data_IF_628987410332
#
_entry.id   IF_628987410332
#
_cell.length_a   1.000
_cell.length_b   1.000
_cell.length_c   1.000
_cell.angle_alpha   90.00
_cell.angle_beta   90.00
_cell.angle_gamma   90.00
#
_symmetry.space_group_name_H-M   'P 1'
#
loop_
_entity.id
_entity.type
_entity.pdbx_description
1 polymer ?
#
# COMPACT_ATOMS: atom_id res chain seq x y z
N UNK A 1 -20.06 22.34 -4.20
CA UNK A 1 -18.76 21.15 -3.99
C UNK A 1 -19.19 20.09 -5.28
N UNK A 2 -18.86 19.58 -5.89
CA UNK A 2 -18.91 18.57 -6.61
C UNK A 2 -18.17 17.29 -6.15
N UNK A 3 -19.47 16.51 -6.36
CA UNK A 3 -19.08 15.19 -5.82
C UNK A 3 -18.75 13.80 -7.16
N UNK A 4 -17.71 13.50 -7.11
CA UNK A 4 -17.07 12.81 -7.86
C UNK A 4 -17.13 11.42 -7.31
N UNK A 5 -17.50 10.29 -8.43
CA UNK A 5 -17.26 9.11 -8.77
C UNK A 5 -16.23 8.49 -9.23
N UNK A 6 -14.86 8.14 -8.26
CA UNK A 6 -14.17 7.95 -9.48
C UNK A 6 -14.28 6.37 -9.51
N UNK A 7 -13.74 5.88 -10.51
CA UNK A 7 -13.70 4.27 -10.74
C UNK A 7 -12.53 4.21 -11.50
N UNK A 8 -12.00 3.27 -10.96
CA UNK A 8 -10.65 2.48 -11.80
C UNK A 8 -11.12 0.74 -11.96
N UNK A 9 -11.91 -0.15 -11.38
CA UNK A 9 -12.34 -0.92 -11.70
C UNK A 9 -13.85 -0.93 -10.89
N UNK A 10 -14.55 -2.28 -10.97
CA UNK A 10 -15.39 -2.56 -10.24
C UNK A 10 -15.54 -2.28 -8.85
N UNK A 11 -14.71 -2.99 -8.21
CA UNK A 11 -14.23 -3.06 -7.06
C UNK A 11 -13.11 -1.96 -6.76
N UNK A 12 -12.69 -1.09 -7.51
CA UNK A 12 -11.48 0.15 -7.01
C UNK A 12 -12.41 1.41 -7.62
N UNK A 13 -13.31 1.52 -6.43
CA UNK A 13 -14.00 3.35 -6.70
C UNK A 13 -14.32 3.49 -5.41
N UNK A 14 -14.17 4.83 -5.46
CA UNK A 14 -14.41 5.90 -4.39
C UNK A 14 -15.15 6.98 -4.55
N UNK A 15 -15.67 7.70 -3.65
CA UNK A 15 -16.09 9.05 -3.52
C UNK A 15 -15.01 10.22 -3.30
N UNK A 16 -14.97 11.52 -4.23
CA UNK A 16 -13.78 12.82 -3.79
C UNK A 16 -15.07 13.86 -4.26
N UNK A 17 -14.72 14.69 -3.31
CA UNK A 17 -15.80 15.70 -3.55
C UNK A 17 -14.00 16.97 -3.43
N UNK A 18 -14.86 18.01 -4.88
CA UNK A 18 -13.78 19.23 -5.18
C UNK A 18 -14.65 20.39 -5.63
N UNK A 19 -14.48 21.63 -5.10
CA UNK A 19 -15.22 22.63 -6.33
C UNK A 19 -15.02 22.65 -7.99
N UNK A 20 -16.09 22.84 -8.12
CA UNK A 20 -16.11 22.56 -10.30
C UNK A 20 -14.99 23.79 -10.87
N UNK A 21 -14.66 24.93 -9.84
CA UNK A 21 -13.75 25.58 -10.23
C UNK A 21 -12.51 25.17 -10.41
N UNK A 22 -11.84 23.88 -9.97
CA UNK A 22 -10.79 23.72 -9.58
C UNK A 22 -10.07 23.10 -11.14
N UNK A 23 -9.07 23.28 -11.53
CA UNK A 23 -8.17 23.03 -12.10
C UNK A 23 -7.93 21.15 -12.75
N UNK A 24 -8.41 20.59 -13.28
CA UNK A 24 -8.01 19.17 -13.77
C UNK A 24 -6.61 18.67 -13.45
N UNK A 25 -5.94 19.20 -13.63
CA UNK A 25 -4.65 18.73 -12.86
C UNK A 25 -4.56 18.71 -11.18
N UNK A 26 -5.04 19.68 -10.94
CA UNK A 26 -5.35 19.36 -9.36
C UNK A 26 -6.23 18.40 -8.73
N UNK A 27 -7.41 18.29 -9.36
CA UNK A 27 -8.26 16.99 -9.19
C UNK A 27 -7.77 15.97 -9.91
N UNK A 28 -6.89 15.47 -10.52
CA UNK A 28 -6.11 14.22 -10.83
C UNK A 28 -4.84 13.75 -9.80
N UNK A 29 -4.16 15.32 -9.36
CA UNK A 29 -3.39 14.90 -8.59
C UNK A 29 -3.49 14.09 -7.36
N UNK A 30 -4.97 14.65 -6.63
CA UNK A 30 -5.54 14.50 -5.12
C UNK A 30 -6.36 13.06 -5.65
N UNK A 31 -6.72 13.08 -6.65
CA UNK A 31 -7.58 11.51 -6.48
C UNK A 31 -6.57 10.26 -6.99
N UNK A 32 -5.19 10.72 -7.44
CA UNK A 32 -4.47 9.91 -7.83
C UNK A 32 -3.61 9.15 -6.25
N UNK A 33 -3.36 10.66 -5.57
CA UNK A 33 -2.67 10.43 -4.04
C UNK A 33 -4.16 9.72 -3.69
N UNK A 34 -4.91 9.30 -3.55
CA UNK A 34 -6.04 9.00 -2.43
C UNK A 34 -6.07 7.63 -3.17
N UNK A 35 -6.44 7.37 -4.50
CA UNK A 35 -5.76 6.22 -4.95
C UNK A 35 -4.59 5.09 -4.30
N UNK A 36 -3.30 5.62 -4.39
CA UNK A 36 -2.36 5.36 -4.03
C UNK A 36 -2.12 4.95 -2.76
N UNK A 37 -2.99 5.61 -1.52
CA UNK A 37 -2.90 5.77 -0.05
C UNK A 37 -3.44 4.60 -0.29
N UNK A 38 -5.10 4.02 -0.66
CA UNK A 38 -5.85 2.94 -0.87
C UNK A 38 -5.25 1.93 -1.09
N UNK A 39 -4.38 1.99 -2.13
CA UNK A 39 -3.31 0.77 -2.00
C UNK A 39 -2.43 0.04 -1.11
N UNK A 40 -1.68 1.85 -0.82
CA UNK A 40 -0.48 1.23 0.32
C UNK A 40 -1.30 1.14 1.52
N UNK A 41 -2.14 1.19 1.80
CA UNK A 41 -3.29 0.50 3.21
C UNK A 41 -3.70 -0.95 3.13
N UNK A 42 -3.99 -1.29 1.70
CA UNK A 42 -4.32 -2.43 1.29
C UNK A 42 -2.84 -3.41 1.73
N UNK A 43 -1.92 -2.94 1.14
CA UNK A 43 -0.98 -3.78 1.57
C UNK A 43 -0.24 -3.99 2.84
N UNK A 44 -0.41 -2.51 3.50
CA UNK A 44 -0.19 -2.23 4.98
C UNK A 44 -1.11 -3.58 5.76
N UNK A 45 -2.01 -3.66 5.41
CA UNK A 45 -3.48 -4.59 6.38
C UNK A 45 -3.14 -5.47 5.99
N UNK A 46 -2.45 -6.32 4.94
CA UNK A 46 -2.24 -7.75 4.65
C UNK A 46 -0.84 -8.03 5.28
N UNK A 47 -0.17 -7.21 5.80
CA UNK A 47 1.05 -7.56 5.77
C UNK A 47 1.06 -7.43 7.91
N UNK A 48 0.18 -6.38 8.12
CA UNK A 48 0.41 -6.31 9.62
C UNK A 48 -0.59 -7.14 10.38
N UNK A 49 -1.82 -7.40 9.54
CA UNK A 49 -2.67 -8.83 9.94
C UNK A 49 -1.43 -10.37 10.10
N UNK A 50 -0.36 -10.41 9.24
CA UNK A 50 0.68 -11.64 9.78
C UNK A 50 1.83 -11.29 10.65
N UNK A 51 2.09 -9.92 11.09
CA UNK A 51 2.93 -9.21 11.60
C UNK A 51 2.16 -9.64 13.42
N UNK A 52 1.00 -9.61 13.42
CA UNK A 52 0.23 -9.58 15.01
C UNK A 52 0.01 -10.62 15.13
N UNK A 53 0.00 -11.80 14.01
CA UNK A 53 0.04 -13.38 14.01
C UNK A 53 0.97 -13.97 14.92
N UNK A 54 2.26 -13.59 13.74
CA UNK A 54 3.24 -14.47 13.86
C UNK A 54 4.48 -13.55 14.05
N UNK A 55 4.46 -12.24 14.00
CA UNK A 55 5.76 -11.25 14.35
C UNK A 55 6.16 -11.05 13.41
N UNK A 56 7.73 -10.87 13.52
CA UNK A 56 8.60 -9.88 12.34
C UNK A 56 8.88 -10.91 11.60
N UNK A 57 9.08 -10.59 9.96
CA UNK A 57 9.50 -11.12 9.01
C UNK A 57 11.31 -12.29 9.61
N UNK A 58 11.10 -13.61 9.14
CA UNK A 58 12.65 -13.88 9.01
C UNK A 58 13.61 -13.08 7.74
N UNK A 59 15.13 -13.06 8.46
CA UNK A 59 15.81 -13.16 7.67
C UNK A 59 15.83 -13.30 6.19
N UNK A 60 15.52 -12.87 5.04
CA UNK A 60 15.72 -13.46 3.69
C UNK A 60 16.15 -14.42 3.10
N UNK A 61 17.16 -15.06 4.06
CA UNK A 61 18.09 -16.62 3.59
C UNK A 61 16.97 -17.72 4.41
N UNK A 62 16.47 -17.24 5.27
CA UNK A 62 15.61 -18.21 5.99
C UNK A 62 14.22 -18.02 5.67
N UNK A 63 13.65 -17.20 5.06
CA UNK A 63 12.02 -17.44 4.68
C UNK A 63 11.91 -18.35 3.80
N UNK A 64 10.58 -19.03 4.03
CA UNK A 64 10.57 -20.55 3.56
C UNK A 64 11.08 -21.65 4.33
N UNK A 65 12.26 -21.95 4.66
CA UNK A 65 12.94 -22.75 5.72
C UNK A 65 12.17 -23.21 7.35
N UNK A 66 12.13 -24.01 7.07
CA UNK A 66 11.58 -24.73 8.74
C UNK A 66 12.99 -24.42 9.86
N UNK A 67 12.63 -23.54 11.05
CA UNK A 67 13.43 -23.51 11.97
C UNK A 67 14.18 -24.81 12.08
N UNK A 68 13.90 -25.63 12.04
CA UNK A 68 15.19 -26.94 12.07
C UNK A 68 16.32 -27.02 11.58
N UNK A 69 15.88 -26.26 9.76
CA UNK A 69 17.24 -26.11 8.66
C UNK A 69 18.13 -25.41 9.31
N UNK A 70 19.17 -25.90 9.25
CA UNK A 70 20.65 -25.25 10.22
C UNK A 70 20.81 -23.99 8.85
N UNK A 71 20.88 -22.94 9.30
CA UNK A 71 21.68 -21.90 8.09
C UNK A 71 23.06 -22.06 8.45
N UNK A 72 23.73 -22.29 7.54
CA UNK A 72 24.96 -22.02 7.47
C UNK A 72 25.94 -21.01 6.81
N UNK A 73 26.36 -20.51 8.70
CA UNK A 73 26.93 -19.36 9.07
C UNK A 73 28.24 -19.59 8.24
N UNK A 74 29.07 -18.65 7.63
CA UNK A 74 30.19 -18.43 7.10
C UNK A 74 31.38 -19.39 7.49
N UNK A 75 31.30 -19.79 6.58
CA UNK A 75 32.86 -21.12 6.44
C UNK A 75 34.08 -20.24 7.23
N UNK A 76 34.63 -20.48 7.84
CA UNK A 76 35.45 -19.77 9.00
C UNK A 76 36.57 -20.82 8.35
N UNK A 77 37.57 -20.03 7.24
CA UNK A 77 38.68 -20.10 6.83
C UNK A 77 39.96 -20.63 7.41
N UNK A 78 39.73 -20.61 9.18
CA UNK A 78 41.04 -20.13 9.55
C UNK A 78 40.60 -21.98 10.50
N UNK A 79 39.90 -22.26 10.31
CA UNK A 79 39.29 -23.91 11.47
C UNK A 79 38.73 -24.91 10.43
N UNK A 80 38.30 -24.78 8.97
CA UNK A 80 37.65 -24.99 8.39
C UNK A 80 36.05 -25.86 8.64
N UNK A 81 35.44 -24.76 9.93
CA UNK A 81 34.81 -25.69 10.67
C UNK A 81 33.06 -24.70 10.16
N UNK A 82 31.74 -25.15 9.65
CA UNK A 82 30.96 -24.53 9.40
C UNK A 82 30.14 -24.87 10.64
N UNK A 83 29.48 -23.07 11.18
CA UNK A 83 29.14 -23.36 12.38
C UNK A 83 27.61 -22.72 12.15
N UNK A 84 26.52 -24.05 12.68
CA UNK A 84 25.37 -23.70 12.72
C UNK A 84 24.96 -22.62 13.30
N UNK A 85 24.16 -21.46 13.03
CA UNK A 85 23.27 -20.77 13.65
C UNK A 85 22.51 -21.18 14.40
N UNK A 86 22.28 -20.78 16.20
CA UNK A 86 21.24 -21.05 17.03
C UNK A 86 19.92 -21.04 15.91
N UNK A 87 19.03 -21.53 16.56
CA UNK A 87 17.76 -21.09 16.13
C UNK A 87 17.45 -19.72 17.07
N UNK A 88 16.14 -19.04 16.73
CA UNK A 88 16.27 -17.81 16.86
C UNK A 88 15.40 -18.26 18.38
N UNK A 89 15.39 -17.15 19.55
CA UNK A 89 14.95 -17.36 20.97
C UNK A 89 13.32 -17.52 20.34
N UNK A 90 12.67 -18.31 21.20
CA UNK A 90 11.03 -18.43 21.02
C UNK A 90 10.51 -17.04 22.54
N UNK A 91 9.95 -16.06 21.85
CA UNK A 91 9.17 -15.67 22.42
C UNK A 91 8.08 -16.17 23.50
N UNK A 92 7.84 -15.49 24.57
CA UNK A 92 6.61 -15.74 25.61
C UNK A 92 4.93 -16.17 24.73
N UNK A 93 4.96 -15.65 23.29
CA UNK A 93 3.72 -15.40 22.87
C UNK A 93 4.02 -16.59 20.96
N UNK A 94 4.75 -17.51 20.90
CA UNK A 94 5.48 -17.77 19.60
C UNK A 94 4.16 -18.65 19.54
N UNK A 95 3.69 -18.29 17.82
CA UNK A 95 2.62 -19.02 16.87
C UNK A 95 3.20 -18.84 15.91
N UNK A 96 4.30 -19.81 15.56
CA UNK A 96 4.76 -20.56 14.18
C UNK A 96 3.59 -19.67 13.38
N UNK A 97 4.60 -19.54 11.70
CA UNK A 97 3.43 -18.77 10.71
C UNK A 97 4.04 -20.34 9.79
N UNK A 98 2.79 -20.42 9.37
CA UNK A 98 2.66 -21.64 8.09
C UNK A 98 3.12 -21.81 6.61
N UNK A 99 3.38 -20.39 6.71
CA UNK A 99 4.20 -19.94 5.02
C UNK A 99 5.36 -19.69 5.32
N UNK A 100 6.48 -20.06 6.79
CA UNK A 100 7.80 -20.05 7.24
C UNK A 100 8.52 -18.54 6.96
N UNK A 101 7.84 -17.56 6.73
CA UNK A 101 8.29 -16.58 6.46
C UNK A 101 8.54 -15.37 7.51
N UNK A 102 7.75 -15.61 8.48
CA UNK A 102 7.93 -14.86 9.82
C UNK A 102 8.53 -15.92 11.17
N UNK A 103 8.86 -14.88 12.22
CA UNK A 103 9.98 -15.93 13.56
C UNK A 103 8.77 -16.24 14.42
N UNK A 104 7.87 -16.48 14.34
CA UNK A 104 7.03 -16.70 15.07
C UNK A 104 6.42 -16.10 16.18
N UNK A 105 7.51 -15.06 16.86
CA UNK A 105 7.38 -14.01 17.88
C UNK A 105 6.68 -12.87 17.89
N UNK A 106 5.13 -13.48 18.17
CA UNK A 106 4.03 -12.62 18.09
C UNK A 106 3.99 -11.35 19.15
N UNK A 107 3.44 -10.43 19.12
CA UNK A 107 3.32 -9.43 20.37
C UNK A 107 2.40 -9.88 21.45
N UNK A 108 2.34 -9.37 22.56
CA UNK A 108 0.66 -9.97 23.27
C UNK A 108 -0.21 -9.49 22.98
N UNK A 109 -1.02 -10.54 23.46
CA UNK A 109 -2.44 -10.38 22.68
C UNK A 109 -3.26 -9.20 22.76
N UNK A 110 -2.77 -8.43 23.84
CA UNK A 110 -3.32 -7.04 23.73
C UNK A 110 -2.84 -5.98 22.79
N UNK A 111 -1.43 -6.10 22.08
CA UNK A 111 -1.59 -5.62 21.38
C UNK A 111 -1.21 -6.02 19.94
N UNK A 112 -1.57 -7.20 19.83
CA UNK A 112 -1.79 -7.87 18.42
C UNK A 112 -3.72 -7.29 18.25
N UNK A 113 -3.95 -7.51 19.52
CA UNK A 113 -5.28 -6.61 18.83
C UNK A 113 -5.66 -5.36 18.74
N UNK A 114 -4.79 -4.44 19.51
CA UNK A 114 -4.07 -3.14 18.40
C UNK A 114 -4.02 -2.84 17.73
N UNK A 115 -3.24 -3.40 16.68
CA UNK A 115 -2.78 -3.50 15.78
C UNK A 115 -3.67 -4.29 14.83
N UNK A 116 -4.53 -5.41 14.65
CA UNK A 116 -5.57 -5.61 14.00
C UNK A 116 -6.45 -4.62 14.12
N UNK A 117 -7.33 -3.95 15.01
CA UNK A 117 -8.51 -2.97 15.43
C UNK A 117 -8.02 -1.65 14.10
N UNK A 118 -6.49 -1.14 14.81
CA UNK A 118 -6.18 -0.03 13.62
C UNK A 118 -6.17 -0.54 12.67
N UNK A 119 -5.67 -1.71 11.88
CA UNK A 119 -5.79 -1.85 10.14
C UNK A 119 -7.45 -2.16 10.23
N UNK A 120 -8.24 -2.57 10.39
CA UNK A 120 -9.21 -2.91 10.05
C UNK A 120 -10.14 -1.61 10.47
N UNK A 121 -10.00 -0.74 10.98
CA UNK A 121 -10.23 0.68 10.90
C UNK A 121 -9.44 1.58 9.71
N UNK A 122 -8.38 1.67 9.42
CA UNK A 122 -7.84 2.09 8.33
C UNK A 122 -8.78 1.15 6.54
N UNK A 123 -8.64 0.04 6.53
CA UNK A 123 -9.32 -0.89 5.98
C UNK A 123 -10.60 -0.59 5.66
N UNK A 124 -11.52 -0.10 6.26
CA UNK A 124 -12.81 0.48 6.69
C UNK A 124 -13.03 1.92 5.63
N UNK A 125 -12.16 2.60 6.15
CA UNK A 125 -11.82 4.12 5.62
C UNK A 125 -11.55 3.82 4.18
N UNK A 126 -10.62 3.19 3.72
CA UNK A 126 -10.42 2.96 2.30
C UNK A 126 -10.96 2.01 1.75
N UNK A 127 -11.93 1.30 1.67
CA UNK A 127 -13.16 0.39 1.73
C UNK A 127 -14.05 1.41 0.63
N UNK A 128 -14.57 0.45 -0.59
CA UNK A 128 -15.54 0.89 -1.31
C UNK A 128 -17.14 1.36 -0.28
N UNK A 129 -17.32 0.97 0.88
CA UNK A 129 -18.41 0.96 1.65
C UNK A 129 -18.23 2.09 1.57
N UNK A 130 -17.61 3.57 1.60
CA UNK A 130 -17.50 4.57 2.07
C UNK A 130 -18.55 5.29 0.33
N UNK A 131 -17.99 4.48 -0.58
CA UNK A 131 -19.24 5.37 -1.39
C UNK A 131 -20.71 4.56 -1.06
N UNK A 132 -21.24 3.76 -0.78
CA UNK A 132 -22.29 2.79 -0.44
C UNK A 132 -23.01 4.08 0.53
N UNK A 133 -22.14 4.75 1.40
CA UNK A 133 -22.46 5.94 2.57
C UNK A 133 -22.34 7.03 2.42
N UNK A 134 -22.17 7.11 0.84
CA UNK A 134 -21.80 8.64 0.17
C UNK A 134 -20.81 9.60 0.78
N UNK A 135 -20.08 9.12 1.36
CA UNK A 135 -19.15 9.54 2.07
C UNK A 135 -17.68 10.12 1.64
N UNK A 136 -17.42 11.36 0.90
CA UNK A 136 -16.12 11.17 0.33
C UNK A 136 -14.81 11.14 1.42
N UNK A 137 -13.92 10.24 0.28
CA UNK A 137 -12.71 9.90 0.83
C UNK A 137 -11.50 11.04 0.60
N UNK A 138 -10.86 11.67 1.50
CA UNK A 138 -9.82 12.44 2.00
C UNK A 138 -8.49 11.92 1.81
N UNK A 139 -7.59 12.73 1.49
CA UNK A 139 -6.21 12.24 1.26
C UNK A 139 -5.57 12.07 2.95
N UNK A 140 -6.32 13.61 3.67
CA UNK A 140 -5.80 13.39 4.83
C UNK A 140 -6.42 12.26 5.63
N UNK A 141 -7.43 11.86 5.59
CA UNK A 141 -7.64 10.92 6.39
C UNK A 141 -7.20 9.89 6.36
N UNK A 142 -7.14 9.06 4.79
CA UNK A 142 -5.92 8.05 4.54
C UNK A 142 -4.40 7.92 5.23
N UNK A 143 -4.16 9.37 5.23
CA UNK A 143 -2.48 9.72 5.74
C UNK A 143 -2.36 9.02 7.28
N UNK A 144 -3.35 10.44 7.65
CA UNK A 144 -3.70 10.08 8.86
C UNK A 144 -3.98 8.38 9.55
N UNK A 145 -4.69 7.70 8.75
CA UNK A 145 -4.79 5.76 9.31
C UNK A 145 -4.00 5.62 8.73
N UNK A 146 -2.43 5.72 8.17
CA UNK A 146 -1.74 5.25 7.70
C UNK A 146 -0.33 5.77 8.68
N UNK A 147 -0.72 6.58 9.29
CA UNK A 147 0.09 7.41 10.63
C UNK A 147 -0.28 6.26 12.00
N UNK A 148 -1.48 5.97 12.14
CA UNK A 148 -2.23 5.19 13.04
C UNK A 148 -1.40 3.96 12.87
N UNK A 149 -1.07 3.66 11.94
CA UNK A 149 -0.71 2.32 11.77
C UNK A 149 1.02 1.76 11.99
N UNK A 150 1.24 2.93 11.94
CA UNK A 150 2.74 3.56 11.71
C UNK A 150 3.30 3.59 13.25
N UNK A 151 2.50 4.18 14.56
CA UNK A 151 1.99 4.31 15.35
C UNK A 151 1.77 3.32 16.23
N UNK A 152 1.18 2.44 15.90
CA UNK A 152 0.62 1.01 16.89
C UNK A 152 1.32 0.10 16.29
N UNK A 153 2.65 -0.06 15.17
CA UNK A 153 3.34 -1.27 15.08
C UNK A 153 4.43 -0.40 16.28
N UNK A 154 4.96 1.02 15.97
CA UNK A 154 5.95 1.38 16.87
C UNK A 154 5.93 1.17 18.55
N UNK A 155 4.39 0.94 19.10
CA UNK A 155 3.51 0.23 20.42
C UNK A 155 4.28 -0.83 20.45
N UNK A 156 3.77 -1.88 19.48
CA UNK A 156 3.90 -3.34 19.60
C UNK A 156 5.36 -3.51 19.68
N UNK A 157 6.15 -2.98 18.75
CA UNK A 157 7.80 -2.88 18.50
C UNK A 157 8.38 -1.86 18.50
N UNK A 158 8.72 -1.42 19.76
CA UNK A 158 9.49 -0.16 20.58
C UNK A 158 11.13 -0.15 20.02
N UNK A 159 11.58 -1.48 19.65
CA UNK A 159 12.69 -1.75 19.13
C UNK A 159 12.92 -1.62 17.26
N UNK A 160 11.81 -1.48 16.86
CA UNK A 160 11.44 -1.36 15.10
C UNK A 160 11.78 -2.65 15.04
N UNK A 161 11.13 -2.77 13.34
CA UNK A 161 11.01 -3.84 13.25
C UNK A 161 12.46 -3.94 12.30
N UNK A 162 12.74 -5.37 11.40
CA UNK A 162 14.11 -5.35 10.90
C UNK A 162 13.59 -4.56 9.35
N UNK A 163 15.40 -4.31 8.72
CA UNK A 163 14.90 -3.40 7.73
C UNK A 163 14.35 -4.19 6.07
N UNK A 164 14.66 -5.62 6.67
CA UNK A 164 13.58 -6.30 5.28
C UNK A 164 12.38 -6.63 5.78
N UNK A 165 11.82 -6.02 6.60
CA UNK A 165 10.31 -6.45 7.11
C UNK A 165 9.29 -5.40 6.04
N UNK A 166 8.39 -6.34 5.52
CA UNK A 166 7.52 -5.61 4.79
C UNK A 166 6.85 -4.70 5.13
N UNK A 167 5.94 -4.61 6.53
CA UNK A 167 5.71 -3.76 7.39
C UNK A 167 6.75 -2.43 7.18
N UNK A 168 7.89 -2.60 7.78
CA UNK A 168 8.89 -1.30 7.60
C UNK A 168 8.94 -1.05 6.07
N UNK A 169 9.49 -1.48 5.30
CA UNK A 169 9.39 -1.08 3.92
C UNK A 169 8.29 -0.35 3.22
N UNK A 170 7.10 -0.78 3.26
CA UNK A 170 5.84 -0.21 3.00
C UNK A 170 6.13 1.40 3.42
N UNK A 171 6.01 1.15 5.12
CA UNK A 171 6.06 2.68 5.74
C UNK A 171 6.85 3.41 5.31
N UNK A 172 8.13 2.93 5.79
CA UNK A 172 9.59 3.82 4.74
C UNK A 172 9.55 4.09 3.07
N UNK A 173 8.62 3.65 2.78
CA UNK A 173 8.45 3.80 0.97
C UNK A 173 9.78 3.50 0.50
N UNK A 174 10.65 1.74 0.77
CA UNK A 174 11.48 1.51 0.21
C UNK A 174 10.88 0.14 -0.35
N UNK A 175 9.94 -0.26 -1.02
CA UNK A 175 9.18 -1.32 -1.40
C UNK A 175 10.18 -1.40 -2.98
N UNK A 176 10.87 -2.16 -3.32
CA UNK A 176 10.70 -2.43 -4.91
C UNK A 176 9.95 -2.49 -5.33
N UNK A 177 10.33 -1.23 -6.28
CA UNK A 177 9.02 -0.72 -7.39
C UNK A 177 8.62 -1.64 -8.67
N UNK A 178 9.57 -3.06 -8.47
CA UNK A 178 9.60 -3.57 -10.00
C UNK A 178 8.39 -5.07 -9.80
N UNK A 179 7.59 -4.75 -8.44
CA UNK A 179 6.84 -6.13 -7.86
C UNK A 179 5.39 -5.82 -8.18
N UNK A 180 4.63 -6.51 -7.98
CA UNK A 180 3.02 -6.26 -7.87
C UNK A 180 2.55 -5.17 -7.21
N UNK A 181 3.24 -4.22 -6.44
CA UNK A 181 2.86 -3.28 -5.62
C UNK A 181 3.52 -1.98 -7.08
N UNK A 182 4.33 -2.17 -7.71
CA UNK A 182 4.41 -1.03 -8.69
C UNK A 182 3.52 -1.08 -10.00
N UNK A 183 2.99 -2.16 -9.93
CA UNK A 183 1.41 -2.25 -10.94
C UNK A 183 0.43 -1.53 -10.67
N UNK A 184 0.30 -1.27 -9.29
CA UNK A 184 -1.10 -0.62 -8.25
C UNK A 184 -0.77 0.66 -8.57
N UNK A 185 0.38 1.20 -8.05
CA UNK A 185 0.51 2.68 -8.09
C UNK A 185 0.72 3.29 -9.44
N UNK A 186 -0.07 4.55 -9.02
CA UNK A 186 -0.42 5.13 -10.19
C UNK A 186 0.65 6.71 -10.51
N UNK A 187 1.97 6.59 -11.25
CA UNK A 187 2.41 7.78 -11.76
C UNK A 187 1.63 9.36 -12.32
N UNK A 188 1.86 10.50 -11.71
CA UNK A 188 0.99 11.21 -11.95
C UNK A 188 0.76 11.26 -13.35
N UNK A 189 1.76 11.60 -14.22
CA UNK A 189 2.07 11.52 -15.53
C UNK A 189 1.63 10.53 -16.22
N UNK A 190 1.80 9.63 -16.24
CA UNK A 190 1.23 8.53 -16.74
C UNK A 190 -0.84 7.99 -16.18
N UNK A 191 -0.96 9.33 -15.50
CA UNK A 191 -2.42 8.97 -15.09
C UNK A 191 -3.68 9.92 -15.86
N UNK A 192 -4.54 9.72 -16.00
CA UNK A 192 -5.64 10.49 -16.67
C UNK A 192 -6.78 9.99 -16.04
N UNK A 193 -7.92 11.09 -16.23
CA UNK A 193 -9.24 11.36 -16.10
C UNK A 193 -10.08 11.40 -16.95
N UNK A 194 -11.25 10.61 -17.21
CA UNK A 194 -12.07 10.28 -18.48
C UNK A 194 -13.52 10.59 -17.66
N UNK A 195 -14.19 11.30 -18.13
CA UNK A 195 -15.74 11.86 -18.28
C UNK A 195 -16.49 11.49 -19.24
N UNK A 196 -17.71 10.61 -19.35
CA UNK A 196 -18.05 10.31 -20.33
C UNK A 196 -17.54 10.43 -21.81
N UNK A 197 -16.82 9.23 -21.57
CA UNK A 197 -15.63 8.74 -22.78
C UNK A 197 -14.85 9.94 -22.90
N UNK A 198 -14.58 10.88 -22.68
CA UNK A 198 -13.74 12.11 -23.18
C UNK A 198 -12.68 12.29 -22.10
N UNK A 199 -11.69 12.20 -22.47
CA UNK A 199 -10.21 12.65 -21.45
C UNK A 199 -10.13 14.09 -21.00
N UNK A 200 -9.87 14.28 -19.36
CA UNK A 200 -10.33 15.82 -19.11
C UNK A 200 -8.72 15.99 -19.99
N UNK A 201 -8.69 17.30 -19.94
CA UNK A 201 -7.58 18.45 -20.50
C UNK A 201 -6.95 19.11 -19.42
N UNK A 202 -5.70 18.68 -18.68
CA UNK A 202 -5.63 19.53 -17.18
C UNK A 202 -5.60 20.33 -17.35
N UNK A 203 -5.33 21.08 -18.02
CA UNK A 203 -5.55 22.81 -18.23
C UNK A 203 -6.15 23.21 -18.33
N UNK A 204 -7.67 23.01 -17.69
CA UNK A 204 -8.71 22.97 -18.09
C UNK A 204 -9.52 23.19 -16.71
N UNK A 205 -11.00 23.72 -16.81
CA UNK A 205 -11.56 23.87 -15.01
C UNK A 205 -12.15 22.33 -15.69
N UNK A 206 -12.11 21.68 -14.62
CA UNK A 206 -13.67 20.76 -14.40
C UNK A 206 -14.74 21.41 -14.29
N UNK A 207 -15.44 22.30 -13.95
CA UNK A 207 -16.80 22.81 -14.65
C UNK A 207 -16.79 22.47 -16.14
N UNK A 208 -15.71 22.67 -17.15
CA UNK A 208 -16.64 22.43 -18.52
C UNK A 208 -16.38 21.49 -19.19
N UNK A 209 -16.30 20.49 -18.06
CA UNK A 209 -16.73 19.06 -18.57
C UNK A 209 -18.20 18.16 -17.38
N UNK A 210 -17.87 18.89 -16.29
CA UNK A 210 -19.19 18.47 -15.52
C UNK A 210 -20.41 19.57 -15.04
N UNK A 211 -20.04 20.71 -15.97
CA UNK A 211 -20.95 21.42 -15.48
C UNK A 211 -21.05 22.46 -14.38
N UNK A 212 -21.91 24.11 -14.36
CA UNK A 212 -22.38 24.22 -12.73
C UNK A 212 -23.07 23.64 -11.68
N UNK A 213 -23.68 22.26 -12.19
CA UNK A 213 -24.65 21.52 -11.12
C UNK A 213 -23.90 20.55 -10.74
N UNK A 214 -24.06 20.99 -8.94
CA UNK A 214 -23.39 20.26 -7.55
C UNK A 214 -24.05 18.60 -7.71
N UNK A 215 -24.05 18.08 -8.40
CA UNK A 215 -24.66 16.61 -9.02
C UNK A 215 -23.34 15.63 -9.55
N UNK A 216 -23.79 14.30 -8.40
CA UNK A 216 -22.37 13.74 -9.04
C UNK A 216 -22.04 13.30 -10.05
N UNK A 217 -20.76 12.77 -10.14
CA UNK A 217 -20.56 12.95 -11.88
C UNK A 217 -19.64 11.74 -11.50
N UNK A 218 -19.97 10.53 -12.78
CA UNK A 218 -18.99 9.41 -12.46
C UNK A 218 -18.05 9.66 -13.73
N UNK A 219 -16.49 9.39 -13.07
CA UNK A 219 -15.27 9.65 -13.53
C UNK A 219 -14.13 8.46 -13.56
N UNK A 220 -13.70 8.25 -14.43
CA UNK A 220 -12.58 6.69 -14.67
C UNK A 220 -11.26 7.02 -15.01
N UNK A 221 -10.93 6.31 -14.13
CA UNK A 221 -9.41 6.58 -13.27
C UNK A 221 -8.54 6.12 -14.11
N UNK A 222 -7.89 6.27 -15.35
CA UNK A 222 -6.58 5.22 -16.43
C UNK A 222 -5.37 5.67 -15.82
N UNK A 223 -5.07 4.84 -16.46
CA UNK A 223 -3.17 4.44 -16.77
C UNK A 223 -3.32 4.43 -18.08
N UNK A 224 -2.71 5.80 -18.54
CA UNK A 224 -2.17 6.14 -19.73
C UNK A 224 -1.40 4.88 -20.18
N UNK A 225 -1.58 3.72 -21.78
CA UNK A 225 -0.60 3.01 -22.23
C UNK A 225 0.33 3.92 -23.03
N UNK A 226 1.91 3.47 -22.47
CA UNK A 226 3.19 3.72 -23.27
C UNK A 226 2.97 3.51 -24.27
N UNK A 227 2.40 4.69 -25.28
CA UNK A 227 2.63 4.31 -27.25
C UNK A 227 4.37 4.36 -27.06
N UNK A 228 4.50 2.71 -27.05
CA UNK A 228 5.48 2.72 -27.99
C UNK A 228 5.88 3.99 -29.42
N UNK A 229 6.38 5.04 -29.30
CA UNK A 229 6.48 5.94 -30.13
C UNK A 229 8.15 5.54 -30.42
N UNK A 230 8.42 5.32 -31.55
CA UNK A 230 10.00 5.47 -32.72
C UNK A 230 10.43 4.83 -32.08
N UNK A 231 11.10 3.34 -31.89
CA UNK A 231 12.59 3.01 -32.37
C UNK A 231 12.26 2.74 -33.77
N UNK A 232 12.25 3.68 -35.14
CA UNK A 232 12.12 3.26 -36.07
C UNK A 232 12.73 4.62 -36.78
N UNK A 233 13.80 5.13 -36.87
CA UNK A 233 14.77 6.42 -37.45
C UNK A 233 15.69 6.31 -37.37
N UNK A 234 16.97 5.13 -37.83
CA UNK A 234 18.40 5.26 -37.92
C UNK A 234 18.44 3.97 -38.42
N UNK A 235 18.74 3.64 -39.94
CA UNK A 235 19.57 2.95 -40.70
C UNK A 235 19.10 4.03 -42.15
N UNK A 236 19.94 4.32 -42.45
CA UNK A 236 20.93 5.28 -43.41
C UNK A 236 21.84 5.60 -43.15
#
# INVERSE_FOLDING_TARGET
MVLLHVKRSDKDTFLFDTPAATEVDVVLREVVAIHNLRQKIGRLAAQVEGLAAHGPMKVPEQQGLDDETPLLEDYDVKDGTTKARAPPERGAHFCPDPSERRTGNAPSPELAAVLTKTVEDAKALASERQVQMKVATTQKALADAVGNIRGAVMIAYPMGLPDYDAVRQILEEREAVDGAAGLEELEIEKASLWCFNKELQREKLLSEYVGKNDKSKVMHLHRKAISKQNETTKKN
#
